data_IF_768357730604
#
_entry.id   IF_768357730604
#
_cell.length_a   1.000
_cell.length_b   1.000
_cell.length_c   1.000
_cell.angle_alpha   90.00
_cell.angle_beta   90.00
_cell.angle_gamma   90.00
#
_symmetry.space_group_name_H-M   'P 1'
#
loop_
_entity.id
_entity.type
_entity.pdbx_description
1 polymer ?
#
# COMPACT_ATOMS: atom_id res chain seq x y z
N UNK A 1 -36.90 164.05 -50.61
CA UNK A 1 -37.08 165.05 -48.59
C UNK A 1 -37.00 163.37 -48.06
N UNK A 2 -35.94 163.41 -46.93
CA UNK A 2 -35.86 162.40 -46.24
C UNK A 2 -36.49 161.99 -44.61
N UNK A 3 -37.06 160.50 -44.18
CA UNK A 3 -37.76 160.71 -43.89
C UNK A 3 -37.16 160.60 -42.19
N UNK A 4 -37.13 161.11 -41.31
CA UNK A 4 -36.38 161.09 -40.07
C UNK A 4 -37.05 160.41 -39.17
N UNK A 5 -37.70 159.15 -39.28
CA UNK A 5 -38.19 158.46 -38.30
C UNK A 5 -37.32 157.51 -37.79
N UNK A 6 -36.56 156.93 -39.26
CA UNK A 6 -35.88 155.37 -39.27
C UNK A 6 -34.02 155.42 -38.29
N UNK A 7 -33.87 156.30 -37.99
CA UNK A 7 -32.76 156.76 -37.03
C UNK A 7 -32.72 156.95 -35.56
N UNK A 8 -33.93 156.83 -34.78
CA UNK A 8 -34.06 156.77 -33.51
C UNK A 8 -33.93 156.32 -32.66
N UNK A 9 -33.64 154.77 -33.26
CA UNK A 9 -33.67 153.40 -32.37
C UNK A 9 -32.06 152.56 -32.40
N UNK A 10 -31.66 153.24 -32.86
CA UNK A 10 -30.12 152.43 -33.23
C UNK A 10 -29.31 152.75 -32.02
N UNK A 11 -29.55 153.97 -31.12
CA UNK A 11 -28.39 154.50 -30.35
C UNK A 11 -28.54 153.94 -28.57
N UNK A 12 -29.99 152.86 -28.96
CA UNK A 12 -30.60 152.09 -27.88
C UNK A 12 -29.37 151.12 -27.52
N UNK A 13 -29.09 150.22 -28.52
CA UNK A 13 -28.33 149.05 -28.45
C UNK A 13 -26.94 149.39 -27.96
N UNK A 14 -26.45 150.35 -28.11
CA UNK A 14 -24.78 150.63 -27.46
C UNK A 14 -24.87 150.51 -25.83
N UNK A 15 -25.61 151.24 -25.40
CA UNK A 15 -26.15 151.61 -23.92
C UNK A 15 -25.96 150.28 -23.09
N UNK A 16 -26.39 149.32 -23.83
CA UNK A 16 -26.97 148.23 -22.74
C UNK A 16 -26.27 146.79 -22.82
N UNK A 17 -25.24 146.46 -23.79
CA UNK A 17 -24.74 145.35 -24.03
C UNK A 17 -23.28 145.66 -24.19
N UNK A 18 -22.42 146.66 -23.58
CA UNK A 18 -20.88 146.68 -23.45
C UNK A 18 -20.05 145.59 -23.02
N UNK A 19 -20.90 144.54 -22.01
CA UNK A 19 -19.85 143.62 -21.50
C UNK A 19 -20.54 142.23 -21.74
N UNK A 20 -21.46 142.26 -22.93
CA UNK A 20 -22.22 140.88 -23.38
C UNK A 20 -21.00 139.53 -23.43
N UNK A 21 -20.14 140.08 -24.62
CA UNK A 21 -18.69 139.19 -24.85
C UNK A 21 -18.43 138.55 -23.39
N UNK A 22 -18.05 139.45 -22.52
CA UNK A 22 -17.07 138.91 -21.35
C UNK A 22 -17.96 138.05 -20.59
N UNK A 23 -19.40 137.99 -20.62
CA UNK A 23 -20.65 137.39 -20.12
C UNK A 23 -20.23 135.72 -20.31
N UNK A 24 -20.08 135.99 -22.02
CA UNK A 24 -20.75 134.48 -22.55
C UNK A 24 -19.16 133.90 -22.91
N UNK A 25 -17.93 134.94 -22.63
CA UNK A 25 -16.72 134.03 -23.20
C UNK A 25 -16.31 133.28 -21.65
N UNK A 26 -16.30 133.69 -20.73
CA UNK A 26 -15.84 133.60 -19.41
C UNK A 26 -16.17 132.47 -18.92
N UNK A 27 -17.89 131.65 -18.64
CA UNK A 27 -17.93 130.67 -18.58
C UNK A 27 -17.79 129.31 -19.55
N UNK A 28 -17.53 129.62 -20.60
CA UNK A 28 -17.20 128.46 -22.12
C UNK A 28 -15.86 128.60 -21.61
N UNK A 29 -14.97 129.51 -21.46
CA UNK A 29 -13.42 129.13 -20.87
C UNK A 29 -13.27 128.08 -19.67
N UNK A 30 -14.15 128.56 -18.77
CA UNK A 30 -14.50 127.53 -18.02
C UNK A 30 -14.37 126.38 -17.84
N UNK A 31 -15.56 126.16 -18.60
CA UNK A 31 -15.73 124.72 -19.49
C UNK A 31 -15.03 124.23 -19.83
N UNK A 32 -13.99 124.54 -20.77
CA UNK A 32 -13.38 123.90 -21.73
C UNK A 32 -11.92 123.49 -20.84
N UNK A 33 -11.75 124.54 -20.03
CA UNK A 33 -10.49 124.20 -19.05
C UNK A 33 -10.85 122.37 -17.75
N UNK A 34 -12.28 123.13 -17.43
CA UNK A 34 -12.76 121.34 -16.90
C UNK A 34 -12.75 120.49 -17.80
N UNK A 35 -13.39 120.84 -19.01
CA UNK A 35 -12.95 119.54 -19.94
C UNK A 35 -12.02 119.23 -20.03
N UNK A 36 -10.41 119.66 -20.02
CA UNK A 36 -9.20 119.37 -20.36
C UNK A 36 -9.04 118.42 -18.84
N UNK A 37 -9.08 119.34 -17.97
CA UNK A 37 -8.83 118.73 -16.44
C UNK A 37 -9.61 117.19 -16.47
N UNK A 38 -11.02 117.15 -16.60
CA UNK A 38 -11.67 116.06 -16.71
C UNK A 38 -11.18 114.87 -17.23
N UNK A 39 -11.02 115.41 -18.78
CA UNK A 39 -9.99 114.40 -19.03
C UNK A 39 -8.50 113.50 -18.63
N UNK A 40 -8.01 114.17 -17.72
CA UNK A 40 -6.58 113.70 -16.83
C UNK A 40 -7.27 112.89 -15.89
N UNK A 41 -8.07 112.89 -15.05
CA UNK A 41 -8.90 112.82 -14.47
C UNK A 41 -9.71 111.03 -14.45
N UNK A 42 -10.22 111.36 -15.53
CA UNK A 42 -10.92 110.12 -15.68
C UNK A 42 -10.10 108.81 -16.20
N UNK A 43 -10.22 108.02 -14.82
CA UNK A 43 -9.34 106.83 -14.86
C UNK A 43 -10.78 105.78 -15.98
N UNK A 44 -10.10 105.09 -17.23
CA UNK A 44 -11.05 103.70 -17.58
C UNK A 44 -10.79 102.74 -16.86
N UNK A 45 -11.67 102.13 -16.07
CA UNK A 45 -11.65 101.20 -15.36
C UNK A 45 -12.17 99.87 -16.82
N UNK A 46 -11.07 98.84 -17.19
CA UNK A 46 -11.01 97.93 -18.50
C UNK A 46 -11.04 96.64 -17.88
N UNK A 47 -12.55 95.98 -17.44
CA UNK A 47 -12.27 95.19 -16.30
C UNK A 47 -12.30 93.43 -17.34
N UNK A 48 -11.32 92.48 -17.24
CA UNK A 48 -11.01 91.49 -17.88
C UNK A 48 -11.94 90.47 -17.79
N UNK A 49 -13.00 90.48 -17.83
CA UNK A 49 -13.97 88.77 -17.92
C UNK A 49 -13.24 87.76 -17.89
N UNK A 50 -12.63 86.75 -17.87
CA UNK A 50 -11.66 85.37 -18.28
C UNK A 50 -12.79 84.40 -17.68
N UNK A 51 -13.09 83.33 -18.30
CA UNK A 51 -13.67 82.23 -17.91
C UNK A 51 -12.67 81.42 -18.47
N UNK A 52 -12.00 80.68 -17.01
CA UNK A 52 -11.85 79.67 -16.77
C UNK A 52 -12.40 77.95 -16.29
N UNK A 53 -12.27 77.33 -16.84
CA UNK A 53 -13.02 75.69 -16.83
C UNK A 53 -11.62 75.08 -15.64
N UNK A 54 -12.25 74.68 -14.54
CA UNK A 54 -11.37 74.02 -13.34
C UNK A 54 -10.85 72.39 -13.64
N UNK A 55 -10.41 72.12 -14.96
CA UNK A 55 -10.68 70.30 -15.04
C UNK A 55 -9.71 69.81 -13.75
N UNK A 56 -9.39 68.34 -13.29
CA UNK A 56 -9.01 67.37 -12.36
C UNK A 56 -7.09 67.50 -13.09
N UNK A 57 -6.20 67.53 -12.15
CA UNK A 57 -5.17 67.98 -13.30
C UNK A 57 -4.42 66.08 -13.11
N UNK A 58 -5.06 65.47 -12.29
CA UNK A 58 -4.51 63.64 -12.49
C UNK A 58 -6.33 63.15 -12.71
N UNK A 59 -6.08 62.08 -13.60
CA UNK A 59 -7.27 61.27 -14.17
C UNK A 59 -7.93 60.82 -12.81
N UNK A 60 -9.31 61.21 -12.53
CA UNK A 60 -10.11 60.32 -12.15
C UNK A 60 -10.01 59.01 -11.63
N UNK A 61 -9.39 58.14 -10.85
CA UNK A 61 -9.45 56.96 -10.19
C UNK A 61 -10.62 56.40 -10.13
N UNK A 62 -11.11 55.17 -10.85
CA UNK A 62 -12.40 54.52 -10.18
C UNK A 62 -11.53 53.83 -8.66
N UNK A 63 -11.94 53.72 -8.04
CA UNK A 63 -11.83 52.93 -6.84
C UNK A 63 -12.78 51.72 -6.82
N UNK A 64 -12.40 50.12 -7.11
CA UNK A 64 -13.55 49.28 -6.68
C UNK A 64 -12.99 48.20 -6.24
N UNK A 65 -13.91 47.67 -5.49
CA UNK A 65 -13.58 46.79 -4.84
C UNK A 65 -13.39 45.05 -5.47
N UNK A 66 -12.32 44.09 -5.04
CA UNK A 66 -12.89 42.68 -6.37
C UNK A 66 -13.20 41.86 -5.41
N UNK A 67 -14.26 42.34 -4.33
CA UNK A 67 -15.02 41.52 -3.50
C UNK A 67 -16.37 42.42 -3.30
N UNK A 68 -17.74 41.21 -3.10
CA UNK A 68 -18.78 41.58 -3.31
C UNK A 68 -19.34 41.61 -1.56
N UNK A 69 -18.93 42.31 -0.71
CA UNK A 69 -18.93 41.74 0.51
C UNK A 69 -19.77 42.95 1.37
N UNK A 70 -20.93 43.08 2.28
CA UNK A 70 -20.87 44.07 2.90
C UNK A 70 -20.22 45.40 3.65
N UNK A 71 -20.36 46.42 2.99
CA UNK A 71 -19.31 47.35 4.10
C UNK A 71 -20.51 47.39 5.32
N UNK A 72 -18.65 47.32 6.21
CA UNK A 72 -19.21 47.60 7.58
C UNK A 72 -18.38 48.98 8.04
N UNK A 73 -17.68 49.55 7.39
CA UNK A 73 -17.12 50.91 8.09
C UNK A 73 -17.19 51.98 6.57
N UNK A 74 -17.59 53.38 6.08
CA UNK A 74 -17.21 54.10 5.92
C UNK A 74 -16.71 55.46 5.76
N UNK A 75 -15.42 55.55 5.76
CA UNK A 75 -14.67 56.53 6.28
C UNK A 75 -14.77 57.72 4.62
N UNK A 76 -15.35 57.48 3.73
CA UNK A 76 -16.10 58.58 2.87
C UNK A 76 -16.63 59.61 2.74
N UNK A 77 -16.37 60.72 2.42
CA UNK A 77 -16.97 61.66 2.21
C UNK A 77 -16.94 63.03 1.20
N UNK A 78 -17.99 63.25 0.38
CA UNK A 78 -17.90 63.46 -0.74
C UNK A 78 -17.12 65.24 -0.70
N UNK A 79 -15.82 65.54 -1.45
CA UNK A 79 -14.81 66.89 -1.01
C UNK A 79 -13.64 66.64 0.22
N UNK A 80 -13.96 65.54 0.76
CA UNK A 80 -12.66 65.01 1.56
C UNK A 80 -11.77 64.30 0.93
N UNK A 81 -10.53 65.17 1.59
CA UNK A 81 -8.92 64.94 0.73
C UNK A 81 -8.36 63.83 1.08
N UNK A 82 -8.23 62.59 0.68
CA UNK A 82 -7.83 61.56 1.16
C UNK A 82 -6.31 61.54 0.66
N UNK A 83 -5.07 60.65 1.88
CA UNK A 83 -4.03 59.89 1.29
C UNK A 83 -4.07 58.97 0.47
N UNK A 84 -3.16 58.64 -0.44
CA UNK A 84 -2.28 57.12 -1.06
C UNK A 84 -2.34 56.16 0.81
N UNK A 85 -3.02 55.05 0.35
CA UNK A 85 -3.25 53.85 1.55
C UNK A 85 -4.08 54.13 2.71
N UNK A 86 -4.86 55.36 2.04
CA UNK A 86 -5.87 55.93 3.61
C UNK A 86 -7.05 54.51 3.71
N UNK A 87 -7.35 54.50 4.70
CA UNK A 87 -8.85 53.16 4.47
C UNK A 87 -9.96 53.95 4.03
N UNK A 88 -10.61 53.61 2.92
CA UNK A 88 -12.00 54.41 2.64
C UNK A 88 -13.01 53.31 2.92
N UNK A 89 -13.05 52.32 2.58
CA UNK A 89 -14.41 51.54 3.15
C UNK A 89 -13.56 50.13 4.06
N UNK A 90 -14.36 49.54 4.61
CA UNK A 90 -14.15 48.41 5.02
C UNK A 90 -14.89 47.40 5.16
N UNK A 91 -14.72 45.78 4.41
CA UNK A 91 -15.73 44.97 4.33
C UNK A 91 -15.73 44.27 4.91
N UNK A 92 -16.87 43.50 5.13
CA UNK A 92 -16.77 42.09 5.92
C UNK A 92 -15.95 41.29 5.80
N UNK A 93 -14.83 40.52 6.33
CA UNK A 93 -14.12 39.80 5.96
C UNK A 93 -14.56 38.60 6.39
N UNK A 94 -16.04 38.32 7.63
CA UNK A 94 -15.66 36.48 7.70
C UNK A 94 -16.33 35.55 6.97
N UNK A 95 -16.79 35.87 5.58
CA UNK A 95 -16.78 34.59 5.07
C UNK A 95 -15.17 34.08 4.03
N UNK A 96 -14.33 34.99 4.02
CA UNK A 96 -13.24 34.74 3.96
C UNK A 96 -12.30 34.16 5.00
N UNK A 97 -12.91 34.31 5.98
CA UNK A 97 -11.71 33.85 7.37
C UNK A 97 -12.34 32.50 7.79
N UNK A 98 -14.15 32.62 7.62
CA UNK A 98 -14.34 31.19 7.82
C UNK A 98 -13.88 30.20 6.36
N UNK A 99 -13.88 30.69 5.33
CA UNK A 99 -12.83 29.66 3.90
C UNK A 99 -11.97 29.59 4.48
N UNK A 100 -10.92 30.75 5.14
CA UNK A 100 -9.44 30.41 5.54
C UNK A 100 -9.45 29.18 6.43
N UNK A 101 -10.22 29.19 7.59
CA UNK A 101 -10.17 28.64 8.59
C UNK A 101 -10.17 27.08 8.30
N UNK A 102 -11.40 27.12 7.55
CA UNK A 102 -11.76 25.70 6.53
C UNK A 102 -10.68 24.77 5.79
N UNK A 103 -10.26 25.59 5.26
CA UNK A 103 -9.31 25.28 4.10
C UNK A 103 -7.76 25.31 5.03
N UNK A 104 -7.23 25.84 6.08
CA UNK A 104 -6.54 25.50 6.57
C UNK A 104 -6.40 24.23 7.94
N UNK A 105 -8.06 24.04 7.89
CA UNK A 105 -8.62 22.48 8.78
C UNK A 105 -8.14 21.33 7.61
N UNK A 106 -8.66 21.81 6.51
CA UNK A 106 -8.47 20.53 5.23
C UNK A 106 -6.98 20.21 5.11
N UNK A 107 -5.82 21.04 5.14
CA UNK A 107 -4.84 21.18 5.12
C UNK A 107 -3.70 20.50 5.76
N UNK A 108 -4.47 20.52 7.64
CA UNK A 108 -4.03 19.89 8.34
C UNK A 108 -4.28 18.74 8.61
N UNK A 109 -5.43 18.79 8.48
CA UNK A 109 -6.35 16.78 8.18
C UNK A 109 -5.19 16.28 7.00
N UNK A 110 -5.20 16.82 5.98
CA UNK A 110 -4.36 16.15 4.98
C UNK A 110 -2.98 16.04 5.24
N UNK A 111 -2.38 16.42 5.72
CA UNK A 111 -0.61 16.55 6.35
C UNK A 111 -1.09 15.21 8.02
N UNK A 112 -1.94 15.45 8.46
CA UNK A 112 -1.96 14.28 9.57
C UNK A 112 -2.42 12.87 8.83
N UNK A 113 -3.18 13.00 7.86
CA UNK A 113 -3.30 11.63 7.11
C UNK A 113 -2.07 11.12 6.48
N UNK A 114 -1.19 11.86 5.44
CA UNK A 114 0.00 11.89 5.29
C UNK A 114 1.23 11.41 5.80
N UNK A 115 1.36 11.84 7.82
CA UNK A 115 2.14 11.28 8.56
C UNK A 115 1.84 9.68 8.90
N UNK A 116 0.34 9.60 9.18
CA UNK A 116 -0.49 8.44 9.47
C UNK A 116 0.07 7.24 8.27
N UNK A 117 0.02 8.06 7.36
CA UNK A 117 0.41 6.85 5.95
C UNK A 117 1.50 6.46 6.47
N UNK A 118 2.58 7.37 6.26
CA UNK A 118 4.43 7.00 6.16
C UNK A 118 4.64 6.24 7.68
N UNK A 119 3.76 6.48 8.56
CA UNK A 119 3.60 5.69 9.97
C UNK A 119 3.21 4.34 9.29
N UNK A 120 2.23 4.02 8.76
CA UNK A 120 1.87 2.46 8.09
C UNK A 120 3.28 1.90 7.19
N UNK A 121 3.63 2.76 6.02
CA UNK A 121 4.68 2.21 5.45
C UNK A 121 5.88 1.79 6.06
N UNK A 122 6.22 2.51 7.29
CA UNK A 122 7.41 1.93 7.99
C UNK A 122 6.96 0.75 8.54
N UNK A 123 5.75 0.20 9.32
CA UNK A 123 5.20 -0.62 10.34
C UNK A 123 5.26 -1.51 9.21
N UNK A 124 4.83 -1.56 7.45
CA UNK A 124 4.79 -2.47 6.77
C UNK A 124 6.38 -2.72 6.55
N UNK A 125 7.25 -2.07 6.51
CA UNK A 125 8.11 -2.39 5.79
C UNK A 125 9.30 -2.67 6.81
N UNK A 126 9.00 -2.64 8.08
CA UNK A 126 9.97 -2.85 9.25
C UNK A 126 9.42 -4.27 9.94
N UNK A 127 8.39 -4.57 9.51
CA UNK A 127 7.59 -5.65 9.80
C UNK A 127 6.98 -5.66 11.41
N UNK A 128 6.68 -4.37 11.73
CA UNK A 128 6.61 -4.14 13.61
C UNK A 128 5.39 -3.05 13.34
N UNK A 129 4.64 -2.87 14.41
CA UNK A 129 4.20 -1.60 14.64
C UNK A 129 4.89 -0.47 14.90
N UNK A 130 5.07 0.54 14.15
CA UNK A 130 5.89 1.93 14.91
C UNK A 130 4.30 3.09 15.24
N UNK A 131 3.69 2.78 15.06
CA UNK A 131 2.92 3.78 15.41
C UNK A 131 2.80 3.71 17.08
N UNK A 132 2.89 5.55 17.34
CA UNK A 132 3.54 5.30 19.08
C UNK A 132 2.42 5.71 19.47
N UNK A 133 0.96 5.96 18.95
CA UNK A 133 -0.16 6.10 19.73
C UNK A 133 -1.01 5.48 18.62
N UNK A 134 -2.59 5.12 19.07
CA UNK A 134 -3.94 5.01 18.20
C UNK A 134 -4.37 6.05 17.13
N UNK A 135 -4.01 5.84 15.93
CA UNK A 135 -4.34 6.66 14.80
C UNK A 135 -5.35 7.09 14.59
N UNK A 136 -6.00 8.36 13.63
CA UNK A 136 -7.39 8.88 13.50
C UNK A 136 -7.97 7.93 12.56
N UNK A 137 -7.25 7.41 11.64
CA UNK A 137 -7.69 7.38 10.35
C UNK A 137 -7.66 5.34 9.93
N UNK A 138 -7.10 4.94 11.07
CA UNK A 138 -7.41 2.90 10.85
C UNK A 138 -6.57 3.08 10.80
N UNK A 139 -5.04 3.69 9.97
CA UNK A 139 -4.00 2.85 9.29
C UNK A 139 -3.05 1.61 10.58
N UNK A 140 -3.25 1.80 11.87
CA UNK A 140 -2.69 1.40 13.01
C UNK A 140 -3.60 -0.57 12.69
N UNK A 141 -4.59 -0.13 12.64
CA UNK A 141 -5.83 -1.00 12.67
C UNK A 141 -5.08 -1.94 11.12
N UNK A 142 -5.09 -1.03 10.43
CA UNK A 142 -4.92 -1.95 8.87
C UNK A 142 -3.73 -2.75 8.92
N UNK A 143 -2.57 -2.15 10.19
CA UNK A 143 -1.35 -3.05 10.26
C UNK A 143 -1.47 -3.96 11.19
N UNK A 144 -1.84 -4.13 12.23
CA UNK A 144 -2.75 -4.95 12.93
C UNK A 144 -3.68 -6.33 12.59
N UNK A 145 -4.12 -5.86 11.30
CA UNK A 145 -5.38 -6.47 10.51
C UNK A 145 -4.27 -7.82 9.45
N UNK A 146 -3.11 -7.14 8.99
CA UNK A 146 -1.86 -7.14 8.01
C UNK A 146 -0.98 -8.31 8.98
N UNK A 147 -0.88 -8.14 10.24
CA UNK A 147 -0.07 -8.93 11.31
C UNK A 147 -0.85 -9.92 11.40
N UNK A 148 -1.65 -10.31 11.95
CA UNK A 148 -2.95 -11.14 11.65
C UNK A 148 -3.06 -11.97 10.95
N UNK A 149 -3.10 -11.52 9.78
CA UNK A 149 -3.13 -12.33 8.14
C UNK A 149 -1.44 -13.03 8.16
N UNK A 150 -1.08 -12.66 8.13
CA UNK A 150 0.65 -13.10 8.93
C UNK A 150 0.83 -14.19 9.25
N UNK A 151 0.38 -14.11 10.27
CA UNK A 151 0.25 -15.15 11.13
C UNK A 151 -0.35 -16.46 11.17
N UNK A 152 -1.61 -15.86 10.44
CA UNK A 152 -2.59 -16.94 9.99
C UNK A 152 -1.79 -17.76 8.76
N UNK A 153 -0.92 -17.35 8.47
CA UNK A 153 -0.76 -17.98 6.83
C UNK A 153 0.44 -18.61 7.13
N UNK A 154 1.44 -18.13 8.60
CA UNK A 154 2.80 -19.15 8.83
C UNK A 154 1.98 -20.41 9.73
N UNK A 155 1.04 -19.72 10.55
CA UNK A 155 0.49 -21.23 10.99
C UNK A 155 0.05 -22.16 10.16
N UNK A 156 -0.91 -21.71 9.10
CA UNK A 156 -1.14 -22.78 8.41
C UNK A 156 -0.33 -23.21 7.26
N UNK A 157 0.42 -22.94 6.80
CA UNK A 157 1.71 -23.48 6.20
C UNK A 157 2.58 -24.37 7.00
N UNK A 158 3.31 -23.77 8.37
CA UNK A 158 3.09 -24.79 9.34
C UNK A 158 2.64 -26.04 9.43
N UNK A 159 1.65 -26.21 9.58
CA UNK A 159 0.31 -27.17 10.15
C UNK A 159 0.44 -28.28 9.11
N UNK A 160 0.22 -27.56 7.37
CA UNK A 160 0.38 -28.28 6.39
C UNK A 160 1.91 -28.88 6.24
N UNK A 161 3.04 -28.64 6.68
CA UNK A 161 4.43 -28.93 6.70
C UNK A 161 4.75 -30.04 7.68
N UNK A 162 3.94 -29.79 8.69
CA UNK A 162 3.86 -30.97 10.23
C UNK A 162 3.02 -32.01 9.75
N UNK A 163 2.34 -32.15 8.60
CA UNK A 163 1.22 -32.94 8.29
C UNK A 163 1.53 -34.22 7.37
N UNK A 164 2.82 -33.33 6.44
CA UNK A 164 3.69 -33.64 5.42
C UNK A 164 4.59 -34.73 6.76
N UNK A 165 5.46 -34.27 7.53
CA UNK A 165 6.36 -34.61 8.02
C UNK A 165 6.02 -35.84 9.15
N UNK A 166 4.87 -35.55 9.47
CA UNK A 166 3.90 -36.82 10.53
C UNK A 166 3.84 -37.75 9.17
N UNK A 167 3.47 -38.11 8.14
CA UNK A 167 2.79 -39.02 7.24
C UNK A 167 3.81 -39.59 6.66
N UNK A 168 5.35 -38.85 6.68
CA UNK A 168 6.35 -39.50 5.87
C UNK A 168 7.53 -40.30 7.47
N UNK A 169 7.11 -40.04 8.18
CA UNK A 169 7.86 -40.21 9.28
C UNK A 169 7.03 -41.79 9.97
N UNK A 170 5.26 -41.53 9.80
CA UNK A 170 4.83 -43.04 9.60
C UNK A 170 4.63 -44.06 8.48
N UNK A 171 5.13 -43.08 7.67
CA UNK A 171 5.50 -43.92 6.03
C UNK A 171 6.74 -44.83 6.19
N UNK A 172 7.79 -44.47 6.57
CA UNK A 172 9.41 -44.34 7.45
C UNK A 172 8.95 -45.66 7.80
N UNK A 173 8.09 -45.47 9.59
CA UNK A 173 8.54 -46.28 10.33
C UNK A 173 7.60 -47.78 9.81
N UNK A 174 6.37 -47.83 9.04
CA UNK A 174 6.43 -49.03 8.21
C UNK A 174 7.18 -49.60 7.51
N UNK A 175 7.47 -48.92 6.73
CA UNK A 175 8.63 -49.45 6.07
C UNK A 175 9.49 -50.27 6.47
N UNK A 176 10.21 -49.40 7.44
CA UNK A 176 11.53 -50.28 8.26
C UNK A 176 10.90 -51.33 8.98
N UNK A 177 9.37 -51.50 9.87
CA UNK A 177 8.34 -52.68 10.67
C UNK A 177 8.45 -53.85 9.17
N UNK A 178 8.10 -53.38 8.44
CA UNK A 178 8.54 -54.34 7.21
C UNK A 178 9.86 -54.99 6.63
N UNK A 179 10.86 -54.23 6.75
CA UNK A 179 12.10 -54.79 6.54
C UNK A 179 12.32 -55.87 7.72
N UNK A 180 12.37 -55.29 8.75
CA UNK A 180 12.35 -56.40 10.16
C UNK A 180 11.84 -57.43 9.83
N UNK A 181 10.26 -57.57 9.27
CA UNK A 181 9.57 -58.92 9.07
C UNK A 181 10.34 -59.65 8.11
N UNK A 182 10.97 -59.22 6.81
CA UNK A 182 11.44 -59.68 5.75
C UNK A 182 12.98 -59.86 6.19
N UNK A 183 13.71 -59.41 7.07
CA UNK A 183 14.82 -60.30 7.56
C UNK A 183 14.50 -61.32 8.42
N UNK A 184 13.47 -61.02 9.50
CA UNK A 184 13.31 -62.10 10.62
C UNK A 184 12.91 -63.44 9.07
N UNK A 185 12.57 -63.18 8.15
CA UNK A 185 11.79 -64.51 7.51
C UNK A 185 13.17 -65.08 6.15
N UNK A 186 14.38 -63.96 6.24
CA UNK A 186 15.39 -64.39 5.54
C UNK A 186 16.06 -65.31 6.19
N UNK A 187 16.36 -65.05 7.56
CA UNK A 187 16.73 -65.83 8.22
C UNK A 187 16.13 -67.27 8.94
N UNK A 188 15.51 -67.29 8.87
CA UNK A 188 14.04 -68.85 8.66
C UNK A 188 14.87 -69.14 7.38
N UNK A 189 14.47 -68.32 6.19
CA UNK A 189 14.78 -69.44 5.06
C UNK A 189 17.00 -70.06 5.28
N UNK A 190 17.64 -68.90 5.84
CA UNK A 190 18.52 -69.59 5.90
C UNK A 190 19.16 -70.46 7.43
N UNK A 191 18.30 -70.71 8.18
CA UNK A 191 17.88 -71.72 9.01
C UNK A 191 17.63 -73.09 8.64
N UNK A 192 16.84 -73.10 7.30
CA UNK A 192 16.20 -74.78 6.73
C UNK A 192 17.65 -74.51 5.50
N UNK A 193 17.93 -73.44 5.29
CA UNK A 193 19.05 -73.90 4.11
C UNK A 193 20.15 -74.54 5.02
N UNK A 194 20.68 -74.31 6.06
CA UNK A 194 21.46 -74.99 6.97
C UNK A 194 21.40 -76.61 7.19
N UNK A 195 19.86 -77.22 7.26
CA UNK A 195 19.59 -78.78 7.40
C UNK A 195 19.29 -79.07 6.23
N UNK A 196 18.84 -78.03 4.86
CA UNK A 196 18.98 -79.06 3.90
C UNK A 196 20.42 -79.27 3.74
N UNK A 197 21.37 -78.33 3.70
CA UNK A 197 22.72 -78.64 3.57
C UNK A 197 23.35 -79.80 4.32
N UNK A 198 22.93 -80.14 5.70
CA UNK A 198 23.16 -81.35 6.91
C UNK A 198 22.62 -82.46 6.34
N UNK A 199 21.43 -82.59 5.95
CA UNK A 199 21.04 -83.49 5.33
C UNK A 199 21.52 -84.10 3.60
N UNK A 200 21.92 -83.21 3.26
CA UNK A 200 22.59 -83.66 1.86
C UNK A 200 23.57 -84.02 1.77
N UNK A 201 24.34 -83.28 2.40
CA UNK A 201 26.26 -83.98 3.20
C UNK A 201 26.35 -84.74 4.00
N UNK A 202 25.48 -84.96 4.77
CA UNK A 202 25.61 -85.73 6.08
C UNK A 202 26.23 -85.07 7.25
N UNK A 203 26.04 -83.54 7.25
CA UNK A 203 26.77 -82.95 8.38
C UNK A 203 25.84 -82.75 9.61
N UNK A 204 26.39 -81.48 10.60
CA UNK A 204 25.31 -81.19 11.65
C UNK A 204 24.92 -79.86 11.49
N UNK A 205 23.42 -79.57 12.44
CA UNK A 205 23.40 -78.48 12.26
C UNK A 205 23.07 -77.52 13.79
N UNK A 206 23.43 -76.59 13.37
CA UNK A 206 23.61 -75.69 14.82
C UNK A 206 22.65 -75.79 15.68
N UNK A 207 23.10 -76.18 16.87
CA UNK A 207 22.23 -75.57 18.33
C UNK A 207 21.32 -74.95 18.14
N UNK A 208 21.90 -73.54 18.13
CA UNK A 208 21.11 -72.45 17.62
C UNK A 208 20.31 -72.80 16.68
N UNK A 209 19.73 -72.99 15.76
CA UNK A 209 18.79 -73.26 14.76
C UNK A 209 17.65 -74.14 15.82
N UNK A 210 16.69 -72.97 15.31
CA UNK A 210 15.13 -73.45 15.71
C UNK A 210 14.42 -74.41 15.39
N UNK A 211 14.92 -74.95 14.29
CA UNK A 211 14.53 -76.40 13.35
C UNK A 211 14.83 -77.17 13.37
N UNK A 212 15.90 -77.36 14.94
CA UNK A 212 17.00 -78.92 15.00
C UNK A 212 15.89 -79.64 15.32
N UNK A 213 15.21 -79.67 15.87
CA UNK A 213 14.12 -80.93 16.11
C UNK A 213 13.87 -81.71 14.95
N UNK A 214 12.87 -80.87 13.66
CA UNK A 214 13.01 -81.53 12.79
C UNK A 214 14.06 -82.81 11.93
N UNK A 215 15.09 -81.93 11.88
CA UNK A 215 16.57 -82.74 11.64
C UNK A 215 16.81 -83.65 12.72
N UNK A 216 16.91 -83.52 14.13
CA UNK A 216 16.98 -84.91 14.64
C UNK A 216 15.80 -86.08 14.40
N UNK A 217 14.86 -85.40 13.92
CA UNK A 217 13.50 -86.70 13.95
C UNK A 217 14.34 -86.85 12.61
N UNK A 218 14.42 -85.85 11.65
CA UNK A 218 14.94 -86.87 10.39
C UNK A 218 16.09 -88.07 10.41
N UNK A 219 17.31 -87.89 11.49
CA UNK A 219 18.06 -88.56 12.01
C UNK A 219 17.50 -89.77 12.39
N UNK A 220 16.55 -89.99 13.52
CA UNK A 220 15.99 -90.65 13.73
C UNK A 220 15.69 -92.10 13.40
N UNK A 221 14.83 -91.34 12.05
CA UNK A 221 14.16 -92.43 11.02
C UNK A 221 15.13 -92.75 10.56
N UNK A 222 16.29 -92.09 9.60
CA UNK A 222 17.70 -92.94 8.98
C UNK A 222 18.04 -93.79 9.84
N UNK A 223 18.12 -93.63 11.06
CA UNK A 223 18.95 -94.60 12.18
C UNK A 223 18.02 -96.02 11.81
N UNK A 224 16.83 -95.87 12.61
CA UNK A 224 15.66 -96.58 12.00
C UNK A 224 16.03 -97.56 11.08
N UNK A 225 16.06 -97.01 9.74
CA UNK A 225 15.92 -97.97 8.45
C UNK A 225 16.91 -98.52 8.71
N UNK A 226 18.26 -98.20 9.02
CA UNK A 226 19.65 -98.91 8.98
C UNK A 226 19.76 -100.30 10.33
N UNK A 227 18.79 -99.95 11.71
CA UNK A 227 19.22 -100.94 12.44
C UNK A 227 17.98 -101.96 11.90
N UNK A 228 17.42 -101.66 11.49
CA UNK A 228 16.32 -102.70 10.93
C UNK A 228 16.84 -104.04 9.76
N UNK A 229 17.69 -102.84 8.89
CA UNK A 229 18.68 -103.59 7.96
C UNK A 229 19.77 -104.56 8.53
N UNK A 230 20.36 -104.29 9.81
CA UNK A 230 21.30 -105.01 10.71
C UNK A 230 20.60 -106.14 11.62
N UNK A 231 19.40 -106.18 11.70
CA UNK A 231 18.55 -107.04 12.31
C UNK A 231 18.23 -107.88 11.20
N UNK A 232 18.14 -107.76 10.37
CA UNK A 232 18.33 -109.15 9.34
C UNK A 232 18.90 -110.14 9.38
N UNK A 233 18.84 -111.16 9.80
CA UNK A 233 19.52 -112.50 9.67
C UNK A 233 19.94 -112.70 7.92
N UNK A 234 21.01 -112.74 7.34
CA UNK A 234 21.85 -112.46 6.51
C UNK A 234 20.86 -111.78 5.40
N UNK A 235 21.25 -110.34 5.35
CA UNK A 235 20.67 -109.69 4.21
C UNK A 235 21.45 -110.03 3.09
N UNK A 236 20.17 -110.37 1.89
CA UNK A 236 20.58 -110.12 0.45
C UNK A 236 20.98 -109.12 -0.23
N UNK A 237 21.35 -109.15 -1.65
CA UNK A 237 21.49 -107.86 -2.01
C UNK A 237 20.06 -106.96 -2.55
N UNK A 238 19.15 -107.40 -2.48
CA UNK A 238 17.41 -107.19 -2.72
C UNK A 238 17.24 -106.53 -1.34
N UNK A 239 17.36 -107.22 -0.26
CA UNK A 239 17.25 -106.18 1.11
C UNK A 239 18.52 -105.09 1.29
N UNK A 240 19.20 -105.09 1.13
CA UNK A 240 19.97 -103.71 0.95
C UNK A 240 20.03 -103.09 0.15
N UNK A 241 19.02 -103.29 -1.03
CA UNK A 241 18.92 -102.10 -2.35
C UNK A 241 17.54 -101.46 -2.14
N UNK A 242 16.74 -102.38 -1.12
CA UNK A 242 15.56 -102.02 -0.94
C UNK A 242 15.42 -100.99 -0.06
N UNK A 243 16.20 -101.01 1.23
CA UNK A 243 16.21 -99.93 2.15
C UNK A 243 17.41 -98.79 2.01
N UNK A 244 18.07 -99.19 1.00
CA UNK A 244 18.57 -97.77 0.10
C UNK A 244 17.68 -96.81 -0.47
N UNK A 245 16.18 -97.91 -1.36
CA UNK A 245 15.63 -97.21 -1.94
C UNK A 245 14.79 -96.09 -1.02
N UNK A 246 14.10 -96.99 0.11
CA UNK A 246 13.93 -96.12 1.47
C UNK A 246 14.66 -95.44 1.76
N UNK A 247 15.83 -95.21 2.06
CA UNK A 247 16.64 -93.96 2.70
C UNK A 247 16.45 -92.72 1.55
N UNK A 248 16.93 -93.13 0.39
CA UNK A 248 16.58 -92.18 -0.67
C UNK A 248 15.33 -91.61 -0.94
N UNK A 249 13.83 -92.07 -0.86
CA UNK A 249 12.69 -92.06 -0.47
C UNK A 249 12.36 -91.53 0.58
N UNK A 250 13.13 -91.32 2.04
CA UNK A 250 12.87 -90.50 3.15
C UNK A 250 13.41 -89.59 2.92
N UNK A 251 14.80 -89.37 2.18
CA UNK A 251 15.39 -88.22 2.09
C UNK A 251 15.25 -87.05 0.88
N UNK A 252 14.43 -87.59 0.10
CA UNK A 252 13.49 -87.18 -1.18
C UNK A 252 12.38 -86.20 -0.14
N UNK A 253 11.59 -86.71 0.62
CA UNK A 253 10.43 -86.51 0.78
C UNK A 253 11.06 -85.51 2.00
N UNK A 254 12.10 -85.44 2.59
CA UNK A 254 12.22 -84.38 3.72
C UNK A 254 12.45 -83.57 3.00
N UNK A 255 13.51 -83.35 2.32
CA UNK A 255 14.33 -82.08 1.43
C UNK A 255 12.93 -81.72 0.76
N UNK A 256 11.76 -82.37 0.13
CA UNK A 256 10.90 -81.77 -0.43
C UNK A 256 9.44 -80.93 0.08
N UNK A 257 9.96 -81.39 1.46
CA UNK A 257 9.12 -80.18 2.66
C UNK A 257 9.91 -79.19 3.01
N UNK A 258 11.06 -79.36 3.15
CA UNK A 258 12.11 -77.87 3.52
C UNK A 258 11.78 -76.88 2.20
N UNK A 259 12.15 -77.64 1.12
CA UNK A 259 12.01 -76.65 -0.10
C UNK A 259 10.37 -76.18 0.04
N UNK A 260 9.67 -76.96 -0.21
CA UNK A 260 8.03 -76.19 0.16
C UNK A 260 7.82 -75.28 1.25
N UNK A 261 8.42 -75.24 2.48
CA UNK A 261 8.42 -74.67 3.41
C UNK A 261 9.05 -73.48 3.30
N UNK A 262 10.48 -73.09 2.44
CA UNK A 262 11.50 -72.22 1.95
C UNK A 262 10.59 -71.28 1.01
N UNK A 263 9.89 -72.23 0.04
CA UNK A 263 9.20 -71.30 -0.96
C UNK A 263 7.74 -70.43 -0.58
N UNK A 264 7.14 -71.15 0.51
CA UNK A 264 6.14 -70.29 1.24
C UNK A 264 6.52 -68.95 2.02
N UNK A 265 7.62 -69.23 2.85
CA UNK A 265 8.53 -68.16 3.35
C UNK A 265 9.30 -66.86 2.17
N UNK A 266 9.38 -67.40 1.11
CA UNK A 266 9.93 -66.54 -0.07
C UNK A 266 8.74 -65.64 -0.84
N UNK A 267 7.66 -66.50 -0.60
CA UNK A 267 6.47 -65.68 -1.46
C UNK A 267 5.92 -65.01 -0.54
N UNK A 268 6.33 -65.14 1.30
CA UNK A 268 5.93 -64.19 2.06
C UNK A 268 6.69 -62.53 1.63
N UNK A 269 7.93 -63.19 1.53
CA UNK A 269 8.74 -62.12 1.32
C UNK A 269 8.59 -60.93 0.53
N UNK A 270 8.10 -62.31 -1.06
CA UNK A 270 7.87 -61.14 -2.00
C UNK A 270 6.47 -60.31 -2.08
N UNK A 271 5.56 -60.64 -1.24
CA UNK A 271 4.15 -59.97 -0.77
C UNK A 271 5.03 -58.50 0.50
N UNK A 272 5.69 -58.86 0.98
CA UNK A 272 6.04 -57.88 1.90
C UNK A 272 7.17 -56.37 1.00
N UNK A 273 7.66 -57.32 0.39
CA UNK A 273 8.30 -56.18 -0.51
C UNK A 273 7.67 -55.10 -1.35
N UNK A 274 6.57 -55.61 -1.90
CA UNK A 274 5.11 -55.75 -2.50
C UNK A 274 4.69 -54.04 -1.84
N UNK A 275 4.39 -54.97 -0.38
CA UNK A 275 3.68 -53.76 0.13
C UNK A 275 4.71 -52.57 0.90
N UNK A 276 5.73 -52.85 1.08
CA UNK A 276 6.74 -52.03 1.04
C UNK A 276 6.92 -50.92 -0.34
N UNK A 277 7.12 -51.41 -1.69
CA UNK A 277 6.99 -50.60 -2.91
C UNK A 277 5.89 -49.79 -2.81
N UNK A 278 4.71 -50.22 -2.37
CA UNK A 278 3.36 -48.97 -2.25
C UNK A 278 3.41 -48.17 -1.15
N UNK A 279 4.25 -48.15 -0.42
CA UNK A 279 4.01 -47.06 0.61
C UNK A 279 4.95 -45.64 0.20
N UNK A 280 4.24 -44.78 -0.24
CA UNK A 280 4.76 -43.40 -0.99
C UNK A 280 4.48 -42.28 -0.06
N UNK A 281 5.78 -41.59 0.39
CA UNK A 281 5.56 -40.55 1.26
C UNK A 281 5.26 -39.45 0.39
N UNK A 282 4.52 -38.82 0.12
CA UNK A 282 3.33 -38.04 -0.91
C UNK A 282 2.77 -36.83 -0.89
N UNK A 283 3.54 -36.09 0.05
CA UNK A 283 3.17 -34.64 -0.13
C UNK A 283 4.21 -33.58 -0.28
N UNK A 284 4.48 -32.62 -1.47
CA UNK A 284 5.46 -31.39 -0.61
C UNK A 284 4.98 -30.52 0.17
N UNK A 285 6.51 -30.42 0.79
CA UNK A 285 6.65 -28.88 1.62
C UNK A 285 6.09 -27.35 0.69
N UNK A 286 5.18 -26.94 1.28
CA UNK A 286 5.00 -25.92 0.92
C UNK A 286 5.97 -25.03 1.30
N UNK A 287 6.37 -24.36 0.49
CA UNK A 287 7.51 -23.13 0.56
C UNK A 287 7.07 -21.49 -0.07
N UNK A 288 5.91 -21.72 -0.32
CA UNK A 288 5.86 -20.20 -0.77
C UNK A 288 5.72 -19.21 0.26
N UNK A 289 5.76 -19.23 1.39
CA UNK A 289 5.69 -18.32 2.63
C UNK A 289 5.82 -16.80 2.49
N UNK A 290 7.24 -16.99 1.77
CA UNK A 290 7.76 -15.55 1.67
C UNK A 290 6.97 -15.06 0.39
N UNK A 291 6.46 -15.66 -0.75
CA UNK A 291 5.58 -15.23 -1.56
C UNK A 291 4.34 -14.77 -1.88
N UNK A 292 3.67 -15.44 -0.40
CA UNK A 292 2.06 -14.98 -0.32
C UNK A 292 2.39 -13.85 1.15
N UNK A 293 3.27 -13.95 1.84
CA UNK A 293 3.74 -13.02 2.69
C UNK A 293 3.26 -11.67 1.57
N UNK A 294 4.94 -11.59 0.89
CA UNK A 294 4.50 -10.43 -0.08
C UNK A 294 3.81 -9.73 -0.82
N UNK A 295 2.71 -10.90 -1.43
CA UNK A 295 1.77 -10.45 -1.77
C UNK A 295 0.85 -10.01 -1.03
N UNK A 296 0.30 -10.38 0.43
CA UNK A 296 -0.41 -9.65 1.32
C UNK A 296 0.48 -8.20 2.14
N UNK A 297 1.28 -8.34 1.76
CA UNK A 297 2.04 -7.05 2.24
C UNK A 297 1.45 -5.68 0.67
N UNK A 298 1.75 -6.22 -0.59
CA UNK A 298 1.77 -5.35 -1.50
C UNK A 298 -0.05 -4.89 -1.82
N UNK A 299 -0.88 -5.75 -1.45
CA UNK A 299 -2.11 -6.28 -1.22
C UNK A 299 -2.91 -4.58 -0.55
N UNK A 300 -2.29 -5.04 0.98
CA UNK A 300 -2.35 -3.88 1.95
C UNK A 300 -1.64 -2.59 1.43
N UNK A 301 -0.78 -2.08 1.02
CA UNK A 301 -0.30 -1.00 0.28
C UNK A 301 -1.23 -0.43 -1.12
N UNK A 302 -1.69 -1.33 -1.44
CA UNK A 302 -2.54 -0.93 -2.90
C UNK A 302 -4.23 -0.31 -1.85
N UNK A 303 -4.51 -1.14 -1.45
CA UNK A 303 -5.63 -0.83 -0.69
C UNK A 303 -5.73 0.82 0.24
N UNK A 304 -4.22 2.12 0.64
CA UNK A 304 -4.64 2.77 1.05
C UNK A 304 -4.11 3.44 -0.05
N UNK A 305 -3.72 3.45 -0.80
CA UNK A 305 -3.44 4.46 -2.23
C UNK A 305 -4.84 4.37 -2.52
N UNK A 306 -5.63 3.55 -2.97
CA UNK A 306 -7.21 3.80 -3.44
C UNK A 306 -8.40 4.77 -2.58
N UNK A 307 -7.66 5.14 -1.16
CA UNK A 307 -8.61 6.33 -0.30
C UNK A 307 -8.37 7.24 -0.24
#
# INVERSE_FOLDING_TARGET
MFDKKLLESSELYDKRYRNFSTLIILPLFILLVGGVIFTFFAHKELTVISTGSIEPTKIVAKIQSTNANPIIENNLKEGKVVKENSLLLKYNGTPEQTQLSELLTQKKQVLDKKAQLDLLQKSLTNEKNEFPTTDSFGYEKSFENYESQVKSLEATIQKSNQAVEDQNKSTESQKQAIQNQVATLQQAIQNYSEIENAVSSGGGVSQDNPYLSQYNSYQAQQATLEADLKNQKNPDETAKQATKSQEESLKSQFLSGLASSKDSLKSQIQSFNVQESSLTGSNAYDNSQSSQILTLKTRHFQLQIKK
#
